data_IF_399511733909
#
_entry.id   IF_399511733909
#
_cell.length_a   1.000
_cell.length_b   1.000
_cell.length_c   1.000
_cell.angle_alpha   90.00
_cell.angle_beta   90.00
_cell.angle_gamma   90.00
#
_symmetry.space_group_name_H-M   'P 1'
#
loop_
_entity.id
_entity.type
_entity.pdbx_description
1 polymer ?
#
# COMPACT_ATOMS: atom_id res chain seq x y z
N UNK A 1 23.65 -25.91 -0.88
CA UNK A 1 22.75 -25.07 -0.13
C UNK A 1 22.23 -24.31 0.12
N UNK A 2 20.45 -24.69 -0.08
CA UNK A 2 19.21 -23.55 -0.23
C UNK A 2 19.37 -23.03 1.05
N UNK A 3 19.47 -21.84 1.40
CA UNK A 3 19.56 -20.91 2.44
C UNK A 3 18.10 -19.48 2.33
N UNK A 4 16.79 -20.67 2.22
CA UNK A 4 15.54 -20.46 2.21
C UNK A 4 14.98 -19.95 3.23
N UNK A 5 15.66 -19.01 4.47
CA UNK A 5 15.04 -18.19 5.27
C UNK A 5 13.71 -18.28 4.48
N UNK A 6 12.38 -18.79 4.19
CA UNK A 6 11.09 -18.79 3.60
C UNK A 6 10.20 -17.51 4.70
N UNK A 7 10.55 -16.10 4.19
CA UNK A 7 9.92 -15.46 5.00
C UNK A 7 8.85 -15.00 3.33
N UNK A 8 7.54 -15.94 3.42
CA UNK A 8 6.60 -15.50 2.76
C UNK A 8 5.64 -14.38 2.04
N UNK A 9 6.59 -13.46 1.53
CA UNK A 9 6.42 -12.47 1.06
C UNK A 9 4.99 -12.12 0.70
N UNK A 10 3.85 -11.35 1.44
CA UNK A 10 3.00 -11.15 1.13
C UNK A 10 2.95 -10.72 -0.56
N UNK A 11 2.20 -11.44 -1.26
CA UNK A 11 1.45 -10.73 -2.37
C UNK A 11 0.65 -10.11 -2.80
N UNK A 12 0.44 -8.94 -3.13
CA UNK A 12 -0.95 -7.98 -3.25
C UNK A 12 -1.35 -7.96 -4.98
N UNK A 13 -2.76 -8.26 -5.29
CA UNK A 13 -2.71 -7.42 -6.38
C UNK A 13 -3.17 -6.22 -6.35
N UNK A 14 -2.32 -5.51 -6.67
CA UNK A 14 -2.55 -3.85 -6.76
C UNK A 14 -3.30 -3.35 -8.49
N UNK A 15 -4.51 -2.83 -8.44
CA UNK A 15 -5.20 -2.44 -9.66
C UNK A 15 -4.22 -1.05 -10.70
N UNK A 16 -4.95 -1.37 -11.69
CA UNK A 16 -3.87 -0.60 -12.74
C UNK A 16 -4.02 0.94 -12.72
N UNK A 17 -4.93 1.08 -11.73
CA UNK A 17 -5.72 2.96 -11.51
C UNK A 17 -5.11 3.27 -10.19
N UNK A 18 -4.90 2.35 -9.22
CA UNK A 18 -3.51 2.18 -8.24
C UNK A 18 -2.55 2.93 -8.42
N UNK A 19 -1.85 1.93 -9.55
CA UNK A 19 -0.69 1.99 -10.51
C UNK A 19 -0.16 3.32 -10.79
N UNK A 20 -1.27 3.44 -11.54
CA UNK A 20 -1.35 5.13 -12.34
C UNK A 20 -1.55 6.25 -11.32
N UNK A 21 -2.49 6.27 -10.26
CA UNK A 21 -2.74 7.42 -9.80
C UNK A 21 -0.88 7.49 -8.43
N UNK A 22 -0.72 6.64 -8.39
CA UNK A 22 0.28 6.58 -7.16
C UNK A 22 1.67 7.12 -8.11
N UNK A 23 1.66 6.63 -9.68
CA UNK A 23 2.54 7.57 -10.68
C UNK A 23 2.59 8.75 -10.99
N UNK A 24 1.39 9.18 -10.83
CA UNK A 24 0.72 10.40 -11.30
C UNK A 24 1.59 11.25 -10.54
N UNK A 25 0.74 11.07 -8.89
CA UNK A 25 1.46 11.58 -7.69
C UNK A 25 2.57 12.40 -7.52
N UNK A 26 3.60 11.04 -8.08
CA UNK A 26 5.30 10.85 -7.77
C UNK A 26 5.44 10.87 -6.43
N UNK A 27 4.71 10.31 -5.35
CA UNK A 27 4.50 10.83 -3.96
C UNK A 27 4.22 9.18 -3.47
N UNK A 28 4.87 8.83 -2.27
CA UNK A 28 4.25 7.50 -1.52
C UNK A 28 3.23 7.61 -0.70
N UNK A 29 2.53 6.62 -0.72
CA UNK A 29 1.46 6.23 0.24
C UNK A 29 1.25 5.65 1.01
N UNK A 30 0.45 5.26 1.94
CA UNK A 30 0.25 4.06 3.13
C UNK A 30 -1.39 3.95 3.29
N UNK A 31 -1.32 2.37 3.35
CA UNK A 31 -2.49 2.09 3.43
C UNK A 31 -2.86 2.00 4.95
N UNK A 32 -4.23 2.49 5.29
CA UNK A 32 -4.54 3.17 6.73
C UNK A 32 -6.00 2.14 6.47
N UNK A 33 -6.53 2.42 7.78
CA UNK A 33 -7.76 2.15 8.03
C UNK A 33 -8.60 3.04 8.22
N UNK A 34 -9.57 3.76 8.13
CA UNK A 34 -10.68 4.71 8.78
C UNK A 34 -12.04 3.67 9.27
N UNK A 35 -12.36 4.89 9.80
CA UNK A 35 -14.35 4.18 9.62
C UNK A 35 -15.05 4.08 8.84
N UNK A 36 -14.77 4.43 7.47
CA UNK A 36 -15.07 3.97 5.93
C UNK A 36 -14.97 2.99 5.28
N UNK A 37 -13.83 1.98 6.56
CA UNK A 37 -12.65 0.92 5.51
C UNK A 37 -11.72 1.79 5.18
N UNK A 38 -10.54 0.82 3.99
CA UNK A 38 -8.91 0.74 4.15
C UNK A 38 -9.11 2.51 2.93
N UNK A 39 -7.96 3.02 2.77
CA UNK A 39 -7.94 4.03 2.22
C UNK A 39 -6.19 4.64 2.36
N UNK A 40 -5.61 4.87 1.06
CA UNK A 40 -4.41 5.28 0.71
C UNK A 40 -4.42 6.83 1.63
N UNK A 41 -3.07 7.10 2.15
CA UNK A 41 -3.14 8.13 2.56
C UNK A 41 -1.56 8.54 1.99
N UNK A 42 -1.25 10.19 1.86
CA UNK A 42 0.00 10.59 1.40
C UNK A 42 0.98 10.19 2.58
N UNK A 43 2.15 9.56 2.37
CA UNK A 43 3.13 9.47 3.94
C UNK A 43 3.53 11.07 4.28
N UNK A 44 3.04 11.95 3.75
CA UNK A 44 3.26 13.44 4.56
C UNK A 44 2.06 13.41 5.07
N UNK A 45 1.23 12.80 5.23
CA UNK A 45 0.20 12.48 6.27
C UNK A 45 -0.22 11.57 7.46
N UNK A 46 0.64 10.66 6.82
CA UNK A 46 0.91 9.40 7.41
C UNK A 46 1.99 8.54 7.17
N UNK A 47 2.80 8.60 8.11
CA UNK A 47 4.43 8.25 8.11
C UNK A 47 4.17 6.87 8.35
N UNK A 48 4.86 6.34 7.71
CA UNK A 48 4.84 4.60 7.52
C UNK A 48 5.82 3.96 8.64
N UNK A 49 5.48 2.89 9.12
CA UNK A 49 5.79 2.27 10.21
C UNK A 49 7.03 1.14 9.58
N UNK A 50 8.01 1.02 10.80
CA UNK A 50 8.87 0.50 10.36
C UNK A 50 8.76 -1.25 10.61
N UNK A 51 7.69 -1.60 10.80
CA UNK A 51 6.97 -2.78 10.41
C UNK A 51 6.02 -3.05 9.11
N UNK A 52 5.75 -1.79 8.62
CA UNK A 52 5.21 -1.49 7.06
C UNK A 52 5.88 -2.84 6.09
N UNK A 53 5.26 -3.66 4.99
CA UNK A 53 5.35 -4.01 4.43
C UNK A 53 5.54 -2.82 3.00
N UNK A 54 6.77 -3.10 2.42
CA UNK A 54 7.03 -2.12 1.40
C UNK A 54 6.72 -2.52 -0.04
N UNK A 55 5.63 -2.05 -0.83
CA UNK A 55 5.31 -2.78 -2.16
C UNK A 55 6.22 -1.31 -3.32
N UNK A 56 7.27 -1.83 -3.76
CA UNK A 56 7.34 -0.80 -5.12
C UNK A 56 6.19 -0.68 -6.07
N UNK A 57 5.81 0.48 -6.64
CA UNK A 57 5.13 0.51 -7.52
C UNK A 57 5.09 1.78 -8.48
N UNK A 58 5.16 1.73 -9.68
CA UNK A 58 6.00 2.76 -10.51
C UNK A 58 7.56 2.87 -10.32
N UNK A 59 7.26 4.08 -9.47
CA UNK A 59 8.94 4.78 -9.17
C UNK A 59 8.50 4.99 -7.36
N UNK A 60 7.45 4.72 -6.77
CA UNK A 60 7.44 4.88 -5.32
C UNK A 60 7.02 3.58 -4.75
N UNK A 61 6.77 4.26 -3.15
CA UNK A 61 6.49 2.93 -2.25
C UNK A 61 5.21 3.22 -1.44
N UNK A 62 4.38 1.72 -2.07
CA UNK A 62 3.20 1.83 -1.29
C UNK A 62 3.77 0.52 0.47
N UNK A 63 3.47 1.49 1.66
CA UNK A 63 3.52 1.20 2.59
C UNK A 63 2.12 0.05 2.74
N UNK A 64 2.03 -1.00 3.18
CA UNK A 64 1.01 -1.28 4.13
C UNK A 64 1.29 -2.25 5.36
N UNK A 65 0.71 -1.90 6.77
CA UNK A 65 0.25 -2.26 8.20
C UNK A 65 0.49 -3.58 7.50
N UNK A 66 1.80 -4.58 8.16
CA UNK A 66 1.83 -5.84 8.45
C UNK A 66 0.73 -6.36 8.98
N UNK A 67 -0.31 -5.94 10.45
CA UNK A 67 -1.48 -6.22 10.60
C UNK A 67 -2.55 -5.96 9.59
N UNK A 68 -2.62 -5.45 9.18
CA UNK A 68 -3.60 -5.09 7.71
C UNK A 68 -3.70 -5.97 6.94
N UNK A 69 -2.02 -6.17 6.46
CA UNK A 69 -1.22 -7.33 5.46
C UNK A 69 -1.78 -8.39 5.74
N UNK A 70 -2.43 -8.46 6.68
CA UNK A 70 -3.17 -10.41 6.63
C UNK A 70 -4.61 -10.22 6.19
N UNK A 71 -5.39 -9.64 6.20
CA UNK A 71 -6.19 -9.28 5.84
C UNK A 71 -7.24 -8.56 4.21
N UNK A 72 -5.82 -7.82 3.83
CA UNK A 72 -6.30 -7.07 2.45
C UNK A 72 -5.35 -8.05 1.48
N UNK A 73 -5.97 -8.88 0.48
CA UNK A 73 -4.42 -9.14 -0.32
C UNK A 73 -5.32 -8.45 -1.97
N UNK A 74 -6.18 -7.38 -1.95
CA UNK A 74 -6.38 -6.32 -3.16
C UNK A 74 -6.49 -5.19 -2.59
N UNK A 75 -5.59 -4.26 -3.51
CA UNK A 75 -5.74 -2.55 -3.17
C UNK A 75 -6.12 -2.02 -4.42
N UNK A 76 -7.44 -1.79 -4.00
CA UNK A 76 -8.25 -1.22 -5.54
C UNK A 76 -8.40 0.18 -5.66
N UNK A 77 -8.95 0.93 -6.45
CA UNK A 77 -9.73 2.39 -6.77
C UNK A 77 -10.43 2.92 -5.16
N UNK A 78 -11.15 1.70 -4.91
CA UNK A 78 -11.94 2.44 -3.86
C UNK A 78 -11.28 2.52 -2.47
N UNK A 79 -9.75 2.65 -2.50
CA UNK A 79 -9.12 2.97 -1.71
C UNK A 79 -8.31 4.17 -1.80
N UNK A 80 -8.51 5.36 -2.90
CA UNK A 80 -8.39 6.18 -3.50
C UNK A 80 -9.30 7.27 -2.64
N UNK A 81 -8.44 8.34 -2.03
CA UNK A 81 -9.52 9.31 -0.99
C UNK A 81 -9.50 11.01 -2.31
N UNK A 82 -9.73 9.94 -3.47
CA UNK A 82 -9.77 10.93 -4.65
C UNK A 82 -11.46 11.85 -4.84
N UNK A 83 -12.00 11.52 -3.20
CA UNK A 83 -13.26 12.05 -3.49
C UNK A 83 -13.55 13.29 -2.67
N UNK A 84 -12.10 13.59 -1.56
CA UNK A 84 -12.46 15.05 -1.04
C UNK A 84 -11.93 16.11 -1.76
N UNK A 85 -11.52 15.81 -2.79
CA UNK A 85 -11.85 17.53 -3.48
C UNK A 85 -12.07 17.73 -4.25
#
# INVERSE_FOLDING_TARGET
MANDNGERVKQFFITPEVVKFISEQKCDYRLCTSCGGPILLPITIKKPKPSDIKIPVGGQTLYVSAIQAKYIDVIDDSMLMTYLY
#
